data_IF_046320978196
#
_entry.id   IF_046320978196
#
_cell.length_a   1.000
_cell.length_b   1.000
_cell.length_c   1.000
_cell.angle_alpha   90.00
_cell.angle_beta   90.00
_cell.angle_gamma   90.00
#
_symmetry.space_group_name_H-M   'P 1'
#
loop_
_entity.id
_entity.type
_entity.pdbx_description
1 polymer ?
#
# COMPACT_ATOMS: atom_id res chain seq x y z
N UNK A 1 25.06 -43.71 21.91
CA UNK A 1 23.16 -43.42 21.89
C UNK A 1 22.30 -43.19 23.17
N UNK A 2 22.42 -42.59 23.38
CA UNK A 2 21.56 -41.95 24.36
C UNK A 2 20.50 -41.84 24.35
N UNK A 3 19.34 -42.69 24.05
CA UNK A 3 17.39 -42.35 23.96
C UNK A 3 17.49 -41.24 24.68
N UNK A 4 16.98 -39.99 24.50
CA UNK A 4 15.78 -39.20 25.57
C UNK A 4 14.50 -39.78 25.24
N UNK A 5 14.44 -40.43 26.78
CA UNK A 5 12.90 -40.99 26.76
C UNK A 5 12.16 -38.98 26.86
N UNK A 6 11.62 -38.69 26.15
CA UNK A 6 10.24 -37.41 26.62
C UNK A 6 9.08 -38.88 26.72
N UNK A 7 8.86 -38.63 28.41
CA UNK A 7 7.76 -38.64 28.85
C UNK A 7 6.37 -37.50 28.61
N UNK A 8 5.98 -37.80 27.60
CA UNK A 8 4.80 -36.77 26.97
C UNK A 8 3.49 -37.34 27.45
N UNK A 9 3.17 -37.03 28.50
CA UNK A 9 1.59 -36.85 29.08
C UNK A 9 0.95 -36.91 27.75
N UNK A 10 -0.07 -38.11 27.18
CA UNK A 10 -0.90 -37.85 26.17
C UNK A 10 -2.04 -36.58 26.32
N UNK A 11 -1.66 -35.47 25.90
CA UNK A 11 -2.80 -34.70 25.92
C UNK A 11 -3.28 -34.54 24.52
N UNK A 12 -4.32 -35.27 24.94
CA UNK A 12 -5.45 -35.79 24.04
C UNK A 12 -5.38 -34.75 22.50
N UNK A 13 -5.35 -33.67 22.44
CA UNK A 13 -5.91 -32.59 21.90
C UNK A 13 -4.89 -31.80 21.37
N UNK A 14 -3.72 -31.97 21.32
CA UNK A 14 -2.11 -31.51 20.84
C UNK A 14 -1.46 -32.74 19.71
N UNK A 15 -1.44 -32.39 18.48
CA UNK A 15 -0.91 -33.71 17.65
C UNK A 15 0.42 -32.54 17.31
N UNK A 16 0.70 -31.64 17.36
CA UNK A 16 2.03 -31.18 17.08
C UNK A 16 1.81 -30.06 17.50
N UNK A 17 3.45 -29.70 18.48
CA UNK A 17 3.61 -28.34 18.98
C UNK A 17 4.67 -28.07 18.37
N UNK A 18 5.51 -27.45 17.41
CA UNK A 18 6.97 -27.02 17.55
C UNK A 18 7.57 -25.52 17.27
N UNK A 19 8.26 -25.15 18.06
CA UNK A 19 8.73 -23.81 17.59
C UNK A 19 9.97 -24.00 16.98
N UNK A 20 9.97 -23.11 16.22
CA UNK A 20 11.39 -22.83 15.56
C UNK A 20 11.88 -21.51 15.86
N UNK A 21 12.79 -21.16 15.79
CA UNK A 21 13.84 -19.88 15.95
C UNK A 21 15.00 -19.90 14.79
N UNK A 22 15.22 -18.56 13.84
CA UNK A 22 15.68 -18.99 13.08
C UNK A 22 16.70 -17.11 12.69
N UNK A 23 17.97 -17.65 12.93
CA UNK A 23 18.59 -16.01 12.40
C UNK A 23 19.42 -16.62 11.23
N UNK A 24 19.24 -15.23 10.27
CA UNK A 24 19.60 -15.77 8.79
C UNK A 24 20.47 -14.00 8.46
N UNK A 25 21.21 -13.85 7.62
CA UNK A 25 21.93 -12.70 7.04
C UNK A 25 21.76 -12.74 5.94
N UNK A 26 21.58 -12.10 4.83
CA UNK A 26 21.12 -11.76 3.36
C UNK A 26 22.40 -10.77 2.85
N UNK A 27 22.93 -10.48 1.54
CA UNK A 27 23.21 -9.51 1.21
C UNK A 27 22.86 -8.33 -0.17
N UNK A 28 22.88 -7.89 0.01
CA UNK A 28 22.19 -7.10 -1.62
C UNK A 28 23.28 -6.32 -2.65
N UNK A 29 23.74 -6.43 -3.59
CA UNK A 29 24.58 -5.37 -4.48
C UNK A 29 23.68 -4.91 -5.72
N UNK A 30 22.47 -4.67 -5.58
CA UNK A 30 21.32 -4.14 -6.33
C UNK A 30 22.10 -2.74 -6.53
N UNK A 31 23.17 -2.53 -7.21
CA UNK A 31 23.69 -1.28 -8.21
C UNK A 31 24.16 -1.76 -9.50
N UNK A 32 24.29 -0.61 -10.50
CA UNK A 32 24.91 -0.60 -11.55
C UNK A 32 26.18 -0.77 -11.56
N UNK A 33 26.76 -2.10 -12.85
CA UNK A 33 28.24 -1.84 -12.63
C UNK A 33 29.05 -0.73 -12.55
N UNK A 34 30.23 -0.49 -12.19
CA UNK A 34 31.15 0.79 -12.31
C UNK A 34 30.82 1.85 -11.31
N UNK A 35 29.89 1.54 -10.43
CA UNK A 35 29.13 2.69 -9.48
C UNK A 35 30.28 2.91 -8.01
N UNK A 36 31.02 2.36 -8.41
CA UNK A 36 32.92 2.59 -6.98
C UNK A 36 33.37 3.41 -7.96
N UNK A 37 33.66 3.78 -9.43
CA UNK A 37 34.81 4.51 -10.07
C UNK A 37 33.86 6.20 -10.63
N UNK A 38 32.61 6.30 -10.56
CA UNK A 38 32.06 7.27 -10.95
C UNK A 38 31.71 6.90 -12.48
N UNK A 39 30.80 8.01 -12.70
CA UNK A 39 30.39 8.39 -14.04
C UNK A 39 30.52 9.91 -14.64
N UNK A 40 31.12 9.44 -15.99
CA UNK A 40 30.96 10.56 -17.14
C UNK A 40 29.57 10.76 -17.42
N UNK A 41 29.11 11.61 -18.05
CA UNK A 41 28.19 11.63 -19.18
C UNK A 41 28.46 12.55 -20.26
N UNK A 42 27.84 12.73 -21.30
CA UNK A 42 28.03 13.55 -22.52
C UNK A 42 26.98 14.84 -22.66
N UNK A 43 27.76 15.97 -22.78
CA UNK A 43 27.07 16.96 -23.43
C UNK A 43 27.48 17.37 -24.55
N UNK A 44 26.47 18.17 -25.48
CA UNK A 44 26.94 18.55 -26.63
C UNK A 44 28.01 19.87 -26.61
N UNK A 45 28.65 20.51 -26.66
CA UNK A 45 29.01 21.86 -26.67
C UNK A 45 29.34 22.08 -28.16
N UNK A 46 28.86 23.55 -28.55
CA UNK A 46 28.78 24.99 -29.78
C UNK A 46 30.34 25.70 -29.73
N UNK A 47 31.47 25.06 -30.16
CA UNK A 47 32.80 26.26 -30.43
C UNK A 47 32.46 27.24 -31.58
N UNK A 48 31.07 27.22 -32.30
CA UNK A 48 31.54 28.17 -33.29
C UNK A 48 30.58 27.16 -34.49
N UNK A 49 30.90 27.86 -36.10
CA UNK A 49 30.29 27.31 -37.24
C UNK A 49 30.26 26.18 -37.38
N UNK A 50 31.22 25.25 -37.03
CA UNK A 50 31.52 23.55 -37.44
C UNK A 50 31.11 22.86 -36.87
N UNK A 51 29.84 23.13 -35.86
CA UNK A 51 28.77 22.62 -35.27
C UNK A 51 28.99 21.69 -33.99
N UNK A 52 28.07 20.40 -33.63
CA UNK A 52 28.46 20.61 -32.17
C UNK A 52 29.67 19.23 -31.99
N UNK A 53 30.30 19.45 -30.85
CA UNK A 53 31.94 18.35 -30.58
C UNK A 53 30.87 17.88 -29.12
N UNK A 54 31.24 16.48 -28.93
CA UNK A 54 31.00 15.95 -27.40
C UNK A 54 32.05 16.24 -26.35
N UNK A 55 31.26 17.06 -25.51
CA UNK A 55 31.94 17.60 -24.36
C UNK A 55 31.41 16.31 -23.05
N UNK A 56 32.23 16.44 -22.08
CA UNK A 56 32.23 15.35 -21.05
C UNK A 56 32.49 15.88 -19.72
N UNK A 57 31.65 15.36 -18.44
CA UNK A 57 31.26 16.45 -17.17
C UNK A 57 31.33 14.86 -16.59
N UNK A 58 31.42 14.79 -15.43
CA UNK A 58 31.30 13.98 -14.28
C UNK A 58 29.85 14.64 -13.56
N UNK A 59 28.98 13.31 -13.99
CA UNK A 59 27.78 12.79 -13.35
C UNK A 59 27.94 12.76 -12.16
N UNK A 60 28.46 11.85 -11.87
CA UNK A 60 28.13 10.61 -10.23
C UNK A 60 29.94 10.80 -9.91
N UNK A 61 29.80 10.88 -9.02
CA UNK A 61 31.64 11.22 -7.82
C UNK A 61 31.67 9.71 -7.63
N UNK A 62 33.12 9.06 -7.93
CA UNK A 62 33.54 7.92 -7.74
C UNK A 62 33.38 7.49 -5.88
N UNK A 63 32.98 6.56 -5.42
CA UNK A 63 32.71 5.57 -3.69
C UNK A 63 32.97 4.36 -4.07
N UNK A 64 34.77 4.68 -3.53
CA UNK A 64 35.76 2.98 -3.72
C UNK A 64 35.25 2.31 -2.26
N UNK A 65 34.65 3.13 -1.20
CA UNK A 65 34.49 2.34 -0.39
C UNK A 65 33.11 1.66 -0.05
N UNK A 66 32.36 1.82 -1.29
CA UNK A 66 30.76 1.22 -1.83
C UNK A 66 30.84 0.23 -1.45
N UNK A 67 30.03 -0.76 -0.63
CA UNK A 67 30.14 -2.11 0.04
C UNK A 67 28.79 -2.85 -0.66
N UNK A 68 28.18 -3.55 0.26
CA UNK A 68 27.00 -4.61 0.11
C UNK A 68 26.02 -3.90 1.73
N UNK A 69 24.73 -3.83 1.27
CA UNK A 69 23.59 -3.81 1.91
C UNK A 69 23.59 -5.07 2.79
N UNK A 70 23.55 -5.02 4.38
CA UNK A 70 23.16 -6.26 4.66
C UNK A 70 21.25 -6.28 5.51
N UNK A 71 20.62 -7.12 5.34
CA UNK A 71 19.59 -7.22 5.81
C UNK A 71 19.79 -8.83 6.59
N UNK A 72 19.58 -8.56 8.15
CA UNK A 72 19.87 -9.35 9.45
C UNK A 72 17.97 -9.55 9.92
N UNK A 73 17.68 -10.90 10.20
CA UNK A 73 16.56 -11.06 10.17
C UNK A 73 16.45 -12.56 11.11
N UNK A 74 15.63 -12.13 12.16
CA UNK A 74 15.01 -13.05 13.28
C UNK A 74 13.74 -13.64 13.01
N UNK A 75 13.78 -15.05 12.84
CA UNK A 75 12.25 -15.59 12.62
C UNK A 75 12.24 -15.97 14.15
N UNK A 76 10.95 -16.15 14.47
CA UNK A 76 10.28 -17.06 16.09
C UNK A 76 8.76 -17.65 15.19
N UNK A 77 8.90 -18.77 14.88
CA UNK A 77 7.85 -19.42 14.63
C UNK A 77 7.21 -20.72 15.77
N UNK A 78 5.49 -20.93 15.31
CA UNK A 78 5.11 -22.09 16.00
C UNK A 78 4.00 -22.56 15.33
N UNK A 79 4.31 -23.55 15.01
CA UNK A 79 3.83 -24.63 14.29
C UNK A 79 2.80 -25.09 15.39
N UNK A 80 1.85 -25.72 15.02
CA UNK A 80 0.49 -26.45 15.83
C UNK A 80 -0.24 -27.49 14.50
N UNK A 81 -0.81 -28.30 15.19
CA UNK A 81 -1.34 -29.48 14.94
C UNK A 81 -2.32 -29.71 16.07
N UNK A 82 -3.94 -29.36 16.02
CA UNK A 82 -4.36 -29.53 17.65
C UNK A 82 -5.97 -30.58 16.75
N UNK A 83 -6.35 -31.38 18.08
CA UNK A 83 -7.84 -32.06 17.64
C UNK A 83 -7.97 -32.82 16.62
N UNK A 84 -6.95 -34.05 16.54
CA UNK A 84 -6.58 -35.04 16.07
C UNK A 84 -6.73 -34.15 14.64
N UNK A 85 -5.68 -33.31 13.86
CA UNK A 85 -5.45 -32.56 13.07
C UNK A 85 -6.83 -31.93 11.88
N UNK A 86 -7.53 -31.71 13.24
CA UNK A 86 -8.50 -30.67 12.57
C UNK A 86 -8.49 -29.35 12.55
N UNK A 87 -7.26 -28.23 13.32
CA UNK A 87 -6.82 -27.30 13.52
C UNK A 87 -5.51 -27.06 13.68
N UNK A 88 -5.45 -26.68 12.48
CA UNK A 88 -3.37 -26.60 12.54
C UNK A 88 -3.59 -24.74 11.96
N UNK A 89 -1.72 -24.47 12.56
CA UNK A 89 -1.79 -23.33 12.31
C UNK A 89 -0.28 -23.33 12.38
N UNK A 90 0.23 -21.13 11.94
CA UNK A 90 1.34 -21.43 12.10
C UNK A 90 1.12 -20.13 12.49
N UNK A 91 2.12 -19.42 13.55
CA UNK A 91 2.38 -17.66 13.68
C UNK A 91 3.96 -17.17 13.52
N UNK A 92 3.96 -16.56 12.72
CA UNK A 92 5.80 -16.47 13.03
C UNK A 92 5.70 -14.72 13.46
N UNK A 93 6.67 -14.45 13.62
CA UNK A 93 7.05 -13.06 14.54
C UNK A 93 8.65 -13.08 13.91
N UNK A 94 8.80 -11.72 13.22
CA UNK A 94 10.53 -11.15 12.74
C UNK A 94 10.42 -9.89 13.03
N UNK A 95 12.18 -10.01 13.03
CA UNK A 95 12.44 -9.06 13.25
C UNK A 95 13.64 -8.24 12.46
N UNK A 96 13.68 -7.93 11.07
CA UNK A 96 14.51 -7.40 10.50
C UNK A 96 15.72 -6.06 10.25
N UNK A 97 16.38 -6.18 10.33
CA UNK A 97 17.01 -5.47 10.42
C UNK A 97 18.48 -4.94 9.26
N UNK A 98 18.12 -3.72 8.76
CA UNK A 98 18.93 -3.46 6.96
C UNK A 98 19.61 -2.39 7.52
N UNK A 99 20.97 -2.75 7.61
CA UNK A 99 22.13 -1.85 7.26
C UNK A 99 23.04 -1.38 6.15
N UNK A 100 23.67 -0.12 6.17
CA UNK A 100 24.71 -0.23 5.01
C UNK A 100 23.72 0.32 3.93
N UNK A 101 22.65 0.53 3.57
CA UNK A 101 21.71 1.31 2.99
C UNK A 101 22.21 1.73 1.38
N UNK A 102 22.25 0.99 0.28
CA UNK A 102 22.60 1.89 -0.76
C UNK A 102 21.27 2.92 -1.34
N UNK A 103 22.08 3.81 -1.18
CA UNK A 103 21.20 5.21 -1.72
C UNK A 103 22.19 6.01 -2.55
N UNK A 104 21.32 7.12 -2.90
CA UNK A 104 22.53 8.45 -3.87
C UNK A 104 21.94 9.23 -3.04
N UNK A 105 23.00 9.46 -2.64
CA UNK A 105 23.23 10.71 -1.43
C UNK A 105 23.22 12.17 -2.37
N UNK A 106 22.26 13.43 -2.48
CA UNK A 106 22.95 14.55 -2.77
C UNK A 106 23.73 15.64 -2.75
N UNK A 107 24.47 16.14 -3.66
CA UNK A 107 25.27 16.92 -3.14
C UNK A 107 25.28 18.65 -3.44
N UNK A 108 25.24 19.41 -2.46
CA UNK A 108 25.28 20.70 -3.01
C UNK A 108 26.16 20.97 -4.45
N UNK A 109 24.75 21.95 -4.86
CA UNK A 109 25.08 22.75 -6.65
C UNK A 109 26.61 22.91 -6.31
N UNK A 110 27.38 23.63 -5.51
CA UNK A 110 28.41 24.17 -5.74
C UNK A 110 29.28 23.09 -5.95
N UNK A 111 29.39 22.06 -5.78
CA UNK A 111 30.30 20.29 -5.91
C UNK A 111 30.28 20.60 -7.38
N UNK A 112 29.70 20.91 -8.44
CA UNK A 112 29.22 20.13 -9.64
C UNK A 112 28.90 19.33 -9.88
N UNK A 113 28.74 18.12 -9.01
CA UNK A 113 27.86 17.01 -9.14
C UNK A 113 26.81 16.85 -8.11
N UNK A 114 25.70 16.13 -8.56
CA UNK A 114 24.71 16.21 -8.23
C UNK A 114 24.07 15.35 -6.94
N UNK A 115 25.46 14.40 -7.25
CA UNK A 115 25.03 13.00 -6.14
C UNK A 115 26.04 12.03 -6.29
N UNK A 116 26.03 11.09 -5.25
CA UNK A 116 26.99 9.74 -5.23
C UNK A 116 26.52 8.82 -4.66
N UNK A 117 27.09 7.46 -5.12
CA UNK A 117 26.33 6.43 -4.23
C UNK A 117 27.09 6.18 -3.02
N UNK A 118 26.19 5.81 -2.06
CA UNK A 118 27.18 5.62 -0.48
C UNK A 118 26.26 4.53 -0.01
N UNK A 119 26.91 3.31 1.20
CA UNK A 119 26.19 2.72 2.11
C UNK A 119 25.81 3.70 3.02
N UNK A 120 24.51 4.09 3.28
CA UNK A 120 24.12 4.91 4.54
C UNK A 120 22.44 4.71 4.26
N UNK A 121 22.34 4.91 5.83
CA UNK A 121 20.80 4.48 6.25
C UNK A 121 20.78 2.70 6.44
N UNK A 122 19.64 2.70 7.73
CA UNK A 122 19.45 2.27 8.30
C UNK A 122 18.11 1.86 8.56
N UNK A 123 17.16 0.89 8.57
CA UNK A 123 15.61 0.32 8.52
C UNK A 123 15.21 -0.69 9.34
N UNK A 124 14.65 -0.39 10.04
CA UNK A 124 13.86 -2.28 11.20
C UNK A 124 12.56 -2.43 10.51
N UNK A 125 12.35 -3.75 9.77
CA UNK A 125 10.87 -4.12 10.15
C UNK A 125 10.99 -4.81 10.78
N UNK A 126 9.49 -5.27 11.75
CA UNK A 126 8.99 -5.77 12.48
C UNK A 126 7.72 -6.38 12.05
N UNK A 127 7.14 -7.56 12.46
CA UNK A 127 5.86 -7.95 11.73
C UNK A 127 5.65 -9.41 12.17
N UNK A 128 4.47 -9.74 12.38
CA UNK A 128 3.45 -11.07 12.51
C UNK A 128 2.84 -11.83 11.19
N UNK A 129 3.10 -12.86 11.11
CA UNK A 129 2.25 -13.58 10.33
C UNK A 129 1.50 -14.40 10.79
N UNK A 130 0.44 -15.03 10.44
CA UNK A 130 -0.53 -15.58 11.52
C UNK A 130 -1.61 -16.74 10.00
N UNK A 131 -1.23 -18.04 10.01
CA UNK A 131 -2.28 -18.53 9.43
C UNK A 131 -2.93 -19.85 10.36
N UNK A 132 -4.03 -20.06 10.15
CA UNK A 132 -4.93 -20.91 10.37
C UNK A 132 -5.98 -21.58 9.73
N UNK A 133 -6.08 -22.64 9.85
CA UNK A 133 -6.90 -24.03 8.98
C UNK A 133 -7.88 -24.71 9.67
N UNK A 134 -8.79 -24.99 9.75
CA UNK A 134 -9.94 -25.23 10.84
C UNK A 134 -10.46 -26.71 9.91
N UNK A 135 -11.38 -27.58 10.12
CA UNK A 135 -11.71 -28.74 9.56
C UNK A 135 -13.05 -28.64 10.17
N UNK A 136 -14.06 -27.66 11.00
CA UNK A 136 -15.15 -27.60 11.51
C UNK A 136 -15.96 -28.79 11.16
N UNK A 137 -16.13 -28.99 10.34
CA UNK A 137 -17.62 -30.31 10.33
C UNK A 137 -16.34 -31.51 9.00
N UNK A 138 -16.59 -32.50 9.50
CA UNK A 138 -15.56 -33.55 9.11
C UNK A 138 -16.91 -34.97 8.47
N UNK A 139 -17.48 -34.24 7.39
CA UNK A 139 -18.37 -35.30 6.58
C UNK A 139 -19.61 -35.45 7.99
N UNK A 140 -19.41 -34.75 8.84
CA UNK A 140 -20.87 -34.91 9.88
C UNK A 140 -22.16 -34.64 9.45
N UNK A 141 -23.02 -36.50 8.82
CA UNK A 141 -24.66 -36.22 8.53
C UNK A 141 -24.35 -35.83 6.92
N UNK A 142 -23.01 -36.14 6.06
CA UNK A 142 -23.21 -35.66 4.62
C UNK A 142 -22.24 -34.26 4.35
N UNK A 143 -22.43 -33.30 6.04
CA UNK A 143 -21.45 -32.24 5.91
C UNK A 143 -20.17 -32.25 5.71
N UNK A 144 -19.56 -31.49 5.25
CA UNK A 144 -18.19 -31.23 4.67
C UNK A 144 -17.75 -29.21 5.34
N UNK A 145 -17.14 -28.75 6.41
CA UNK A 145 -17.17 -27.53 6.28
C UNK A 145 -15.66 -27.16 6.76
N UNK A 146 -14.95 -26.32 5.94
CA UNK A 146 -13.88 -26.36 6.28
C UNK A 146 -13.21 -24.48 5.80
N UNK A 147 -12.40 -23.80 6.84
CA UNK A 147 -12.21 -22.81 7.02
C UNK A 147 -10.60 -22.25 6.92
N UNK A 148 -10.38 -21.69 6.31
CA UNK A 148 -8.68 -20.81 6.52
C UNK A 148 -8.40 -19.56 6.40
N UNK A 149 -7.87 -19.22 7.11
CA UNK A 149 -7.63 -17.46 7.84
C UNK A 149 -6.19 -17.48 8.03
N UNK A 150 -6.10 -16.43 6.49
CA UNK A 150 -4.20 -15.87 6.96
C UNK A 150 -4.24 -14.44 7.29
N UNK A 151 -3.53 -13.41 8.20
CA UNK A 151 -3.51 -12.55 8.96
C UNK A 151 -1.93 -12.43 9.11
N UNK A 152 -1.50 -11.03 8.50
CA UNK A 152 0.19 -10.21 8.76
C UNK A 152 -0.18 -8.85 8.97
N UNK A 153 0.57 -8.43 9.66
CA UNK A 153 1.14 -6.86 9.88
C UNK A 153 2.59 -6.66 10.11
N UNK A 154 3.09 -5.84 9.04
CA UNK A 154 4.48 -5.09 9.24
C UNK A 154 4.34 -4.23 9.52
N UNK A 155 5.66 -3.61 10.49
CA UNK A 155 5.87 -2.15 10.42
C UNK A 155 7.32 -1.90 10.04
N UNK A 156 7.34 -0.98 9.21
CA UNK A 156 8.50 -0.16 8.85
C UNK A 156 8.82 0.77 9.26
N UNK A 157 10.76 1.05 9.49
CA UNK A 157 10.92 1.97 10.35
C UNK A 157 12.38 2.50 9.97
N UNK A 158 12.31 3.48 9.27
CA UNK A 158 13.77 4.10 9.09
C UNK A 158 14.09 4.62 10.23
N UNK A 159 15.55 4.13 10.47
CA UNK A 159 16.16 4.20 11.76
C UNK A 159 17.51 5.14 11.74
N UNK A 160 18.16 5.62 10.77
CA UNK A 160 19.14 6.15 10.64
C UNK A 160 19.47 6.91 8.66
N UNK A 161 19.48 7.58 8.39
CA UNK A 161 19.87 8.72 7.51
C UNK A 161 21.26 8.64 7.02
N UNK A 162 21.77 8.85 6.00
CA UNK A 162 22.86 9.28 5.39
C UNK A 162 23.70 10.46 6.17
N UNK A 163 23.15 11.91 6.24
CA UNK A 163 23.34 12.95 6.43
C UNK A 163 23.81 12.95 8.15
N UNK A 164 22.94 11.92 8.94
CA UNK A 164 23.13 12.28 10.01
C UNK A 164 22.05 13.34 10.57
N UNK A 165 21.03 13.47 9.42
CA UNK A 165 20.33 14.04 9.41
C UNK A 165 18.67 13.37 9.92
N UNK A 166 17.77 14.17 10.19
CA UNK A 166 16.89 13.32 10.73
C UNK A 166 15.73 13.14 9.86
N UNK A 167 15.59 14.14 8.68
CA UNK A 167 14.60 13.83 7.96
C UNK A 167 14.93 14.62 6.01
N UNK A 168 14.70 13.54 4.92
CA UNK A 168 14.93 13.83 3.89
C UNK A 168 13.65 14.32 3.06
N UNK A 169 13.06 15.67 3.43
CA UNK A 169 11.85 16.17 2.66
C UNK A 169 11.65 16.06 1.44
N UNK A 170 12.90 15.52 0.42
CA UNK A 170 13.08 15.49 -0.84
C UNK A 170 12.24 14.55 -1.16
N UNK A 171 13.03 13.14 -0.32
CA UNK A 171 12.28 11.60 -0.62
C UNK A 171 11.39 11.44 0.01
N UNK A 172 10.64 12.25 1.15
CA UNK A 172 9.67 12.01 2.54
C UNK A 172 10.66 10.79 2.86
N UNK A 173 11.94 10.87 3.51
CA UNK A 173 12.34 9.65 4.91
C UNK A 173 12.57 10.61 5.61
N UNK A 174 12.07 10.44 6.72
CA UNK A 174 12.13 10.75 7.81
C UNK A 174 12.32 9.99 9.37
N UNK A 175 13.19 10.00 9.73
CA UNK A 175 13.45 8.87 11.05
C UNK A 175 12.62 8.84 11.52
N UNK A 176 12.26 7.61 12.01
CA UNK A 176 11.41 7.08 13.35
C UNK A 176 10.47 6.81 12.34
N UNK A 177 10.02 6.59 11.44
CA UNK A 177 8.93 6.87 10.25
C UNK A 177 8.70 5.54 9.38
N UNK A 178 7.94 4.89 9.01
CA UNK A 178 7.99 4.53 7.90
C UNK A 178 8.43 5.09 6.31
N UNK A 179 9.25 3.76 5.69
CA UNK A 179 9.47 4.35 4.21
C UNK A 179 8.50 4.82 3.00
N UNK A 180 7.36 4.17 3.74
CA UNK A 180 6.31 4.16 2.71
C UNK A 180 5.47 5.37 3.61
N UNK A 181 5.28 6.80 3.16
CA UNK A 181 4.94 7.93 3.79
C UNK A 181 4.61 9.22 2.90
N UNK A 182 3.82 9.69 2.75
CA UNK A 182 3.82 11.01 2.49
C UNK A 182 4.15 12.42 3.38
N UNK A 183 4.49 13.49 2.64
CA UNK A 183 4.68 14.36 3.39
C UNK A 183 4.02 15.79 3.00
N UNK A 184 2.76 15.83 3.06
CA UNK A 184 1.45 16.77 2.85
C UNK A 184 0.68 16.99 3.82
N UNK A 185 0.03 18.02 3.37
CA UNK A 185 -1.18 18.69 4.45
C UNK A 185 -2.00 17.79 4.89
N UNK A 186 -2.98 17.96 5.85
CA UNK A 186 -4.46 17.08 6.44
C UNK A 186 -5.37 17.88 5.93
N UNK A 187 -6.25 17.74 5.61
CA UNK A 187 -7.38 18.08 5.35
C UNK A 187 -8.37 17.86 6.52
N UNK A 188 -8.74 18.82 7.09
CA UNK A 188 -9.77 18.61 8.41
C UNK A 188 -10.98 19.21 8.03
N UNK A 189 -11.16 19.67 6.85
CA UNK A 189 -12.75 19.83 6.48
C UNK A 189 -12.34 21.06 5.29
N UNK A 190 -13.34 21.96 4.88
CA UNK A 190 -13.58 23.14 4.21
C UNK A 190 -14.01 24.33 5.17
N UNK A 191 -13.34 25.24 4.50
CA UNK A 191 -13.90 26.31 5.52
C UNK A 191 -15.12 26.92 5.41
N UNK A 192 -15.88 27.42 6.35
CA UNK A 192 -17.40 27.66 6.21
C UNK A 192 -17.61 28.84 7.44
N UNK A 193 -18.65 29.38 7.17
CA UNK A 193 -18.59 30.79 7.49
C UNK A 193 -19.14 30.26 9.20
N UNK A 194 -19.46 29.48 9.62
CA UNK A 194 -20.02 28.41 10.99
C UNK A 194 -18.67 27.78 11.02
N UNK A 195 -17.31 28.03 10.92
CA UNK A 195 -16.53 27.75 11.36
C UNK A 195 -15.72 28.35 12.68
N UNK A 196 -15.50 28.39 13.95
CA UNK A 196 -15.01 28.69 14.73
C UNK A 196 -13.63 29.27 14.21
N UNK A 197 -13.09 28.77 13.53
CA UNK A 197 -11.39 29.46 12.93
C UNK A 197 -11.94 30.39 11.94
N UNK A 198 -13.18 30.59 11.16
CA UNK A 198 -13.40 31.72 10.02
C UNK A 198 -13.14 33.14 10.47
N UNK A 199 -13.64 33.29 11.50
CA UNK A 199 -13.25 34.51 12.22
C UNK A 199 -11.20 34.67 12.00
N UNK A 200 -10.70 33.97 11.33
CA UNK A 200 -9.33 34.63 11.45
C UNK A 200 -8.58 33.53 10.22
N UNK A 201 -9.63 33.25 9.15
CA UNK A 201 -9.40 33.41 7.66
C UNK A 201 -8.29 33.79 6.98
N UNK A 202 -8.26 35.16 7.02
CA UNK A 202 -7.46 36.09 6.68
C UNK A 202 -5.58 35.92 7.75
N UNK A 203 -5.90 35.59 8.15
CA UNK A 203 -4.47 35.20 9.03
C UNK A 203 -3.79 33.73 8.49
N UNK A 204 -4.34 33.15 8.71
CA UNK A 204 -4.60 31.45 8.86
C UNK A 204 -4.22 31.27 6.82
N UNK A 205 -5.23 31.72 6.12
CA UNK A 205 -4.99 31.52 4.92
C UNK A 205 -5.54 32.89 4.10
N UNK A 206 -4.48 33.77 4.09
CA UNK A 206 -4.21 35.16 2.76
C UNK A 206 -5.23 34.82 1.36
N UNK A 207 -6.38 35.44 1.71
CA UNK A 207 -7.09 35.57 0.37
C UNK A 207 -7.81 34.02 -0.06
N UNK A 208 -8.43 33.26 1.48
CA UNK A 208 -9.10 32.83 1.53
C UNK A 208 -10.30 32.84 1.43
N UNK A 209 -11.13 31.84 1.05
CA UNK A 209 -12.65 32.19 1.12
C UNK A 209 -13.73 30.92 1.54
N UNK A 210 -14.70 30.78 1.53
CA UNK A 210 -15.30 30.00 1.79
C UNK A 210 -15.96 28.99 0.75
N UNK A 211 -15.81 27.57 1.45
CA UNK A 211 -15.77 26.43 -0.03
C UNK A 211 -14.44 25.98 -0.34
N UNK A 212 -13.22 26.63 0.08
CA UNK A 212 -11.79 26.14 0.14
C UNK A 212 -11.71 24.82 1.02
N UNK A 213 -10.88 24.24 0.77
CA UNK A 213 -9.69 23.43 1.30
C UNK A 213 -9.11 23.80 2.77
N UNK A 214 -9.59 23.28 4.00
CA UNK A 214 -9.28 23.45 4.85
C UNK A 214 -8.12 22.38 5.35
N UNK A 215 -6.59 23.00 6.27
CA UNK A 215 -5.91 21.99 6.12
C UNK A 215 -5.66 22.18 8.07
N UNK A 216 -5.35 21.43 8.43
CA UNK A 216 -4.55 21.54 10.08
C UNK A 216 -3.64 22.56 10.48
N UNK A 217 -3.59 23.28 10.92
CA UNK A 217 -2.57 24.18 11.52
C UNK A 217 -2.38 23.79 13.11
N UNK A 218 -0.92 24.23 12.45
CA UNK A 218 0.12 23.00 13.99
C UNK A 218 0.93 24.40 14.45
N UNK A 219 0.47 25.49 14.35
CA UNK A 219 1.42 26.48 14.98
C UNK A 219 0.90 27.22 16.20
N UNK A 220 1.43 27.59 16.97
CA UNK A 220 0.44 28.54 18.18
C UNK A 220 -0.24 29.74 18.06
N UNK A 221 -1.20 29.49 19.50
CA UNK A 221 -2.30 30.29 19.36
C UNK A 221 -2.25 31.12 20.78
N UNK A 222 -2.58 32.58 20.06
CA UNK A 222 -2.11 33.25 21.37
C UNK A 222 -3.00 33.18 22.60
N UNK A 223 -3.12 33.63 23.72
CA UNK A 223 -4.30 33.53 24.71
C UNK A 223 -5.53 33.79 24.30
N UNK A 224 -5.53 34.45 23.15
CA UNK A 224 -7.02 34.77 23.11
C UNK A 224 -7.85 33.52 21.91
N UNK A 225 -6.50 32.42 21.33
CA UNK A 225 -6.82 31.85 20.41
C UNK A 225 -6.42 32.06 18.76
N UNK A 226 -6.16 33.21 18.94
CA UNK A 226 -6.02 33.50 17.59
C UNK A 226 -4.71 32.91 17.17
N UNK A 227 -4.55 32.47 15.72
CA UNK A 227 -3.28 32.03 15.06
C UNK A 227 -2.17 33.14 14.90
N UNK A 228 -1.10 32.89 15.34
CA UNK A 228 0.26 33.60 15.14
C UNK A 228 0.72 33.60 14.20
N UNK A 229 0.35 32.68 13.49
CA UNK A 229 0.98 32.32 11.77
C UNK A 229 0.02 32.17 10.64
N UNK A 230 0.04 32.31 9.73
CA UNK A 230 -0.59 31.57 8.50
C UNK A 230 -0.12 30.15 8.49
N UNK A 231 -0.61 29.66 7.80
CA UNK A 231 -0.68 27.99 7.06
C UNK A 231 0.63 27.67 6.19
N UNK A 232 1.48 26.84 6.54
CA UNK A 232 2.87 26.66 5.77
C UNK A 232 3.53 25.85 5.88
N UNK A 233 4.61 25.20 4.85
CA UNK A 233 5.07 24.07 4.94
C UNK A 233 5.53 23.32 6.07
N UNK A 234 5.38 23.84 7.12
CA UNK A 234 5.52 23.75 8.85
C UNK A 234 4.31 22.97 9.42
N UNK A 235 3.01 23.02 8.26
CA UNK A 235 2.28 22.43 9.02
C UNK A 235 1.80 21.44 7.60
N UNK A 236 2.80 20.46 7.32
CA UNK A 236 2.57 19.50 6.44
C UNK A 236 2.40 18.14 7.84
N UNK A 237 2.09 17.22 7.69
CA UNK A 237 1.75 15.83 8.53
C UNK A 237 2.66 15.23 7.68
N UNK A 238 3.48 14.13 8.56
CA UNK A 238 3.57 12.38 8.16
C UNK A 238 3.11 11.40 7.98
N UNK A 239 1.92 11.28 7.01
CA UNK A 239 0.96 9.84 6.36
C UNK A 239 1.52 9.06 5.98
N UNK A 240 1.29 8.01 7.05
CA UNK A 240 1.73 6.58 6.86
C UNK A 240 0.91 5.97 6.17
N UNK A 241 1.04 5.11 5.01
CA UNK A 241 0.59 4.57 3.97
C UNK A 241 0.13 3.07 3.99
N UNK A 242 0.72 2.91 5.37
CA UNK A 242 0.79 1.29 5.97
C UNK A 242 -0.49 0.72 6.49
N UNK A 243 -0.94 -0.17 6.11
CA UNK A 243 -2.27 -0.75 6.35
C UNK A 243 -1.92 -1.53 8.31
N UNK A 244 -2.46 -1.14 8.96
CA UNK A 244 -2.45 -2.15 10.08
C UNK A 244 -2.79 -3.53 10.26
N UNK A 245 -3.30 -3.75 9.07
CA UNK A 245 -3.04 -5.61 9.23
C UNK A 245 -3.71 -6.06 7.83
N UNK A 246 -3.93 -7.03 7.36
CA UNK A 246 -4.14 -7.48 5.68
C UNK A 246 -3.91 -8.95 6.43
N UNK A 247 -4.76 -9.38 5.20
CA UNK A 247 -4.86 -11.04 5.30
C UNK A 247 -6.06 -11.15 4.43
N UNK A 248 -6.18 -12.96 4.20
CA UNK A 248 -7.30 -13.42 3.76
C UNK A 248 -8.00 -14.54 4.54
N UNK A 249 -9.50 -14.70 4.27
CA UNK A 249 -10.43 -15.62 4.73
C UNK A 249 -11.14 -16.56 3.72
N UNK A 250 -11.09 -17.67 3.69
CA UNK A 250 -11.45 -18.72 3.01
C UNK A 250 -12.24 -19.51 3.46
N UNK A 251 -13.73 -20.41 2.87
CA UNK A 251 -14.30 -21.01 3.24
C UNK A 251 -14.84 -22.21 2.50
N UNK A 252 -14.94 -23.33 2.53
CA UNK A 252 -15.74 -24.39 1.51
C UNK A 252 -16.25 -25.12 2.24
N UNK A 253 -17.75 -25.03 2.26
CA UNK A 253 -18.99 -25.98 2.60
C UNK A 253 -19.20 -26.95 1.75
N UNK A 254 -19.42 -27.79 2.20
CA UNK A 254 -19.99 -29.23 0.90
C UNK A 254 -20.90 -30.08 1.38
N UNK A 255 -21.74 -30.39 0.50
CA UNK A 255 -22.85 -31.54 1.05
C UNK A 255 -23.95 -32.06 -0.19
N UNK A 256 -23.64 -33.50 -0.17
CA UNK A 256 -24.23 -34.49 -0.96
C UNK A 256 -24.15 -33.88 -2.67
N UNK A 257 -22.72 -33.63 -2.54
CA UNK A 257 -22.13 -33.61 -3.87
C UNK A 257 -22.25 -32.21 -4.41
N UNK A 258 -22.97 -31.08 -3.48
CA UNK A 258 -22.29 -29.18 -3.73
C UNK A 258 -21.45 -29.55 -3.05
N UNK A 259 -20.41 -28.59 -3.72
CA UNK A 259 -19.74 -27.35 -3.16
C UNK A 259 -19.87 -26.28 -3.26
N UNK A 260 -19.56 -25.15 -2.25
CA UNK A 260 -19.11 -23.80 -2.09
C UNK A 260 -17.83 -23.25 -1.55
N UNK A 261 -17.56 -22.65 -2.59
CA UNK A 261 -16.01 -21.74 -1.95
C UNK A 261 -16.02 -20.63 -2.26
N UNK A 262 -15.76 -19.65 -0.88
CA UNK A 262 -15.72 -18.38 -1.19
C UNK A 262 -14.28 -18.16 -0.65
N UNK A 263 -13.57 -17.32 -1.45
CA UNK A 263 -12.22 -16.67 -1.38
C UNK A 263 -12.33 -15.25 -0.70
N UNK A 264 -12.25 -14.39 0.15
CA UNK A 264 -11.88 -13.19 0.27
C UNK A 264 -10.76 -12.76 0.58
N UNK A 265 -10.52 -10.88 0.66
CA UNK A 265 -9.23 -10.44 0.95
C UNK A 265 -9.67 -9.52 1.73
N UNK A 266 -9.01 -9.02 2.89
CA UNK A 266 -8.89 -7.67 3.66
C UNK A 266 -7.87 -6.39 3.84
N UNK A 267 -8.08 -5.45 3.93
CA UNK A 267 -6.86 -4.73 4.61
C UNK A 267 -7.53 -3.83 5.35
N UNK A 268 -6.88 -3.24 6.74
CA UNK A 268 -7.80 -3.15 7.42
C UNK A 268 -6.66 -1.33 8.01
N UNK A 269 -7.12 -0.12 8.02
CA UNK A 269 -6.48 1.07 8.04
C UNK A 269 -5.42 1.44 7.06
N UNK A 270 -4.48 2.25 7.28
CA UNK A 270 -3.36 2.86 6.23
C UNK A 270 -3.68 3.50 5.27
N UNK A 271 -3.37 4.47 4.20
CA UNK A 271 -3.73 5.29 3.00
C UNK A 271 -3.81 4.16 1.89
N UNK A 272 -4.60 5.04 0.69
CA UNK A 272 -4.38 4.66 -0.25
C UNK A 272 -4.35 6.03 -0.97
N UNK A 273 -3.97 6.17 -2.45
CA UNK A 273 -3.32 7.44 -3.27
C UNK A 273 -4.45 7.07 -4.12
N UNK A 274 -5.32 8.32 -4.53
CA UNK A 274 -6.61 8.00 -5.82
C UNK A 274 -5.92 9.13 -7.10
N UNK A 275 -5.36 9.17 -7.88
CA UNK A 275 -4.84 9.87 -8.78
C UNK A 275 -6.20 10.59 -9.40
N UNK A 276 -6.93 10.29 -9.73
CA UNK A 276 -8.56 10.14 -9.80
C UNK A 276 -8.85 11.83 -9.16
N UNK A 277 -8.82 11.58 -8.30
CA UNK A 277 -8.93 12.60 -7.32
C UNK A 277 -8.30 13.39 -6.69
N UNK A 278 -6.66 13.17 -6.43
CA UNK A 278 -5.92 14.29 -6.64
C UNK A 278 -6.13 15.52 -7.34
N UNK A 279 -5.70 16.43 -7.35
CA UNK A 279 -6.30 17.79 -7.81
C UNK A 279 -5.90 18.05 -9.31
N UNK A 280 -5.44 16.68 -9.48
CA UNK A 280 -5.14 16.90 -11.57
C UNK A 280 -6.45 16.52 -11.70
N UNK A 281 -7.51 15.41 -11.15
CA UNK A 281 -8.43 14.96 -12.13
C UNK A 281 -9.90 15.48 -11.22
N UNK A 282 -9.50 16.62 -10.60
CA UNK A 282 -10.86 17.07 -10.02
C UNK A 282 -11.11 18.09 -10.55
N UNK A 283 -12.24 18.47 -10.68
CA UNK A 283 -13.29 19.25 -11.37
C UNK A 283 -12.55 20.34 -12.28
N UNK A 284 -11.61 19.77 -12.96
CA UNK A 284 -10.48 20.80 -13.86
C UNK A 284 -11.37 20.91 -15.16
N UNK A 285 -12.40 21.72 -15.15
CA UNK A 285 -13.29 22.10 -16.17
C UNK A 285 -12.20 23.02 -17.02
N UNK A 286 -11.17 23.85 -17.28
CA UNK A 286 -10.82 25.00 -17.39
C UNK A 286 -9.80 24.48 -19.10
N UNK A 287 -9.53 23.14 -18.72
CA UNK A 287 -8.47 22.48 -19.76
C UNK A 287 -8.86 21.64 -20.31
N UNK A 288 -10.15 21.11 -20.45
CA UNK A 288 -10.23 19.88 -21.18
C UNK A 288 -9.99 18.57 -21.22
N UNK A 289 -8.84 18.42 -20.85
CA UNK A 289 -7.16 17.38 -20.97
C UNK A 289 -7.70 16.27 -19.33
N UNK A 290 -8.61 16.50 -18.54
CA UNK A 290 -8.79 16.36 -17.12
C UNK A 290 -9.99 15.45 -17.37
N UNK A 291 -10.03 14.50 -16.85
CA UNK A 291 -11.30 13.62 -16.49
C UNK A 291 -12.14 14.54 -15.48
N UNK A 292 -13.21 14.12 -15.25
CA UNK A 292 -14.46 14.94 -14.47
C UNK A 292 -14.97 13.75 -13.62
N UNK A 293 -14.39 14.17 -11.73
CA UNK A 293 -15.41 12.95 -11.38
C UNK A 293 -16.49 13.56 -10.21
N UNK A 294 -17.69 12.66 -11.04
CA UNK A 294 -18.73 13.22 -10.01
C UNK A 294 -18.34 12.82 -8.38
N UNK A 295 -18.62 14.08 -7.91
CA UNK A 295 -18.07 14.05 -5.96
C UNK A 295 -19.32 15.43 -5.79
N UNK A 296 -19.64 14.63 -4.49
CA UNK A 296 -20.42 15.90 -3.67
C UNK A 296 -19.80 17.05 -2.98
N UNK A 297 -19.71 18.31 -3.95
CA UNK A 297 -19.32 19.58 -4.12
C UNK A 297 -19.36 20.92 -2.82
N UNK A 298 -18.73 21.86 -2.35
CA UNK A 298 -19.20 22.65 -1.85
C UNK A 298 -20.17 23.83 -2.93
N UNK A 299 -21.05 24.61 -1.81
CA UNK A 299 -22.21 25.38 -2.58
C UNK A 299 -22.53 25.79 -1.21
N UNK A 300 -23.22 27.20 -1.60
CA UNK A 300 -23.85 27.92 0.33
C UNK A 300 -25.11 27.19 0.77
N UNK A 301 -25.84 26.25 -0.55
CA UNK A 301 -26.87 25.29 0.25
C UNK A 301 -26.57 23.84 0.84
N UNK A 302 -25.34 23.30 0.46
CA UNK A 302 -24.63 21.98 0.60
C UNK A 302 -23.15 22.41 1.25
N UNK A 303 -22.83 23.29 2.61
CA UNK A 303 -21.69 23.34 2.94
C UNK A 303 -21.03 21.73 4.15
N UNK A 304 -21.87 21.15 4.19
CA UNK A 304 -21.42 19.88 5.05
C UNK A 304 -20.20 19.05 3.42
N UNK A 305 -20.73 19.48 2.14
CA UNK A 305 -19.81 18.91 1.19
C UNK A 305 -18.26 18.48 1.47
N UNK A 306 -17.69 17.23 0.84
CA UNK A 306 -16.58 16.73 1.20
C UNK A 306 -15.67 17.49 0.17
N UNK A 307 -15.85 18.13 -1.33
CA UNK A 307 -14.97 18.75 -1.94
C UNK A 307 -15.23 19.88 -1.91
N UNK A 308 -14.17 20.83 -2.78
CA UNK A 308 -14.21 21.99 -2.27
C UNK A 308 -14.99 22.80 -3.37
N UNK A 309 -15.28 24.19 -3.15
CA UNK A 309 -16.05 24.85 -4.58
C UNK A 309 -15.92 24.44 -5.59
N UNK A 310 -15.85 24.32 -6.74
CA UNK A 310 -15.59 24.45 -7.93
C UNK A 310 -14.98 25.88 -8.71
N UNK A 311 -13.82 26.33 -9.35
CA UNK A 311 -13.43 27.21 -9.41
C UNK A 311 -12.51 27.90 -8.46
N UNK A 312 -12.20 27.41 -7.46
CA UNK A 312 -11.99 27.98 -6.28
C UNK A 312 -10.50 28.11 -6.36
N UNK A 313 -9.59 28.48 -7.19
CA UNK A 313 -8.33 28.29 -7.35
C UNK A 313 -7.46 29.61 -7.15
N UNK A 314 -6.08 28.98 -6.79
CA UNK A 314 -5.07 29.91 -6.10
C UNK A 314 -4.03 30.21 -7.44
N UNK A 315 -3.99 29.19 -8.16
CA UNK A 315 -3.13 29.03 -9.20
C UNK A 315 -3.02 27.92 -10.73
N UNK A 316 -3.68 28.36 -11.39
CA UNK A 316 -3.95 27.26 -12.98
C UNK A 316 -5.04 27.39 -12.64
N UNK A 317 -5.45 25.76 -12.52
CA UNK A 317 -6.63 25.13 -12.21
C UNK A 317 -6.60 24.37 -11.43
N UNK A 318 -6.01 24.08 -10.22
CA UNK A 318 -5.57 23.65 -9.37
C UNK A 318 -6.05 24.11 -8.36
N UNK A 319 -7.06 23.59 -7.02
CA UNK A 319 -7.15 23.67 -5.81
C UNK A 319 -6.21 23.94 -4.89
N UNK A 320 -6.02 24.97 -4.12
CA UNK A 320 -4.60 24.95 -3.54
C UNK A 320 -5.45 24.17 -2.11
N UNK A 321 -3.99 22.73 -1.88
CA UNK A 321 -4.07 21.47 -1.47
C UNK A 321 -5.13 20.85 -1.73
N UNK A 322 -5.08 20.55 -2.88
CA UNK A 322 -5.84 19.49 -3.62
C UNK A 322 -5.08 18.65 -3.81
N UNK A 323 -3.94 18.15 -3.41
CA UNK A 323 -3.55 16.67 -3.25
C UNK A 323 -4.07 15.58 -2.21
N UNK A 324 -4.56 16.55 -0.90
CA UNK A 324 -5.29 15.80 0.02
C UNK A 324 -6.62 15.20 -0.45
N UNK A 325 -7.20 15.90 -1.42
CA UNK A 325 -8.64 15.28 -2.37
C UNK A 325 -8.36 13.84 -2.56
N UNK A 326 -6.83 13.26 -2.63
CA UNK A 326 -6.64 11.96 -3.50
C UNK A 326 -6.30 10.95 -1.58
N UNK A 327 -6.67 11.16 -1.08
CA UNK A 327 -5.68 10.60 0.43
C UNK A 327 -6.73 9.97 0.91
N UNK A 328 -7.00 8.61 0.63
CA UNK A 328 -8.96 7.68 1.40
C UNK A 328 -7.88 6.73 2.26
N UNK A 329 -9.23 6.31 3.18
CA UNK A 329 -8.70 5.18 3.91
C UNK A 329 -9.04 4.08 3.19
N UNK A 330 -7.15 3.24 3.05
CA UNK A 330 -7.57 2.11 2.06
C UNK A 330 -8.13 0.75 2.34
N UNK A 331 -9.12 0.70 3.72
CA UNK A 331 -9.43 -0.28 4.59
C UNK A 331 -10.43 -0.99 3.27
N UNK A 332 -10.46 -2.33 3.39
CA UNK A 332 -11.71 -2.76 2.87
C UNK A 332 -11.82 -4.42 2.87
N UNK A 333 -12.75 -5.10 2.52
CA UNK A 333 -12.70 -6.28 2.59
C UNK A 333 -13.78 -6.92 1.75
N UNK A 334 -13.11 -7.71 0.52
CA UNK A 334 -13.56 -7.98 -0.73
C UNK A 334 -13.65 -9.42 -0.86
N UNK A 335 -14.79 -9.64 -1.43
CA UNK A 335 -14.85 -11.60 -2.03
C UNK A 335 -14.07 -11.25 -3.10
N UNK A 336 -12.90 -12.04 -3.50
CA UNK A 336 -12.29 -12.69 -4.44
C UNK A 336 -13.19 -13.28 -5.84
N UNK A 337 -13.87 -14.24 -5.08
CA UNK A 337 -14.08 -15.60 -5.42
C UNK A 337 -15.10 -16.01 -4.79
N UNK A 338 -16.63 -16.37 -5.28
CA UNK A 338 -17.68 -17.36 -5.02
C UNK A 338 -17.90 -18.56 -6.36
N UNK A 339 -17.24 -19.75 -6.00
CA UNK A 339 -17.41 -20.74 -6.93
C UNK A 339 -18.81 -21.66 -6.27
N UNK A 340 -19.40 -22.28 -6.74
CA UNK A 340 -21.11 -23.24 -6.17
C UNK A 340 -20.48 -24.40 -7.04
N UNK A 341 -19.87 -25.14 -6.98
CA UNK A 341 -19.87 -26.78 -7.75
C UNK A 341 -21.00 -28.31 -7.50
N UNK A 342 -20.37 -28.98 -8.27
CA UNK A 342 -21.59 -30.03 -8.09
C UNK A 342 -20.86 -31.20 -8.93
N UNK A 343 -20.51 -32.25 -8.13
CA UNK A 343 -19.71 -33.27 -8.22
C UNK A 343 -21.28 -34.82 -8.37
N UNK A 344 -21.16 -35.23 -9.71
CA UNK A 344 -22.02 -36.18 -10.01
C UNK A 344 -21.03 -37.82 -9.79
N UNK A 345 -21.00 -37.63 -8.77
CA UNK A 345 -20.29 -38.87 -8.05
C UNK A 345 -21.24 -39.87 -8.59
N UNK A 346 -20.14 -41.01 -9.01
CA UNK A 346 -21.62 -42.75 -9.15
C UNK A 346 -22.70 -42.96 -10.01
N UNK A 347 -22.85 -41.92 -10.66
CA UNK A 347 -24.12 -42.21 -11.54
C UNK A 347 -24.08 -43.12 -12.66
N UNK A 348 -25.19 -44.07 -12.86
CA UNK A 348 -24.39 -45.19 -13.16
C UNK A 348 -24.66 -45.14 -14.90
N UNK A 349 -25.14 -43.27 -15.89
CA UNK A 349 -24.68 -43.19 -16.75
C UNK A 349 -22.96 -42.89 -17.08
N UNK A 350 -22.54 -42.18 -16.03
CA UNK A 350 -21.19 -41.64 -16.56
C UNK A 350 -20.23 -42.78 -16.51
N UNK A 351 -20.73 -43.87 -15.58
CA UNK A 351 -19.70 -45.49 -15.71
C UNK A 351 -20.32 -45.85 -17.41
N UNK A 352 -21.20 -45.68 -17.38
CA UNK A 352 -21.32 -46.48 -19.15
C UNK A 352 -20.85 -45.57 -20.44
N UNK A 353 -20.32 -44.48 -19.68
CA UNK A 353 -19.58 -43.76 -20.75
C UNK A 353 -18.18 -43.59 -20.48
N UNK A 354 -17.57 -44.14 -19.81
CA UNK A 354 -16.12 -44.63 -19.46
C UNK A 354 -15.59 -43.64 -18.29
N UNK A 355 -16.42 -42.28 -17.89
CA UNK A 355 -15.98 -41.40 -17.01
C UNK A 355 -16.19 -41.30 -15.52
N UNK A 356 -15.29 -41.36 -15.32
CA UNK A 356 -14.90 -41.28 -13.41
C UNK A 356 -15.63 -40.77 -12.33
N UNK A 357 -15.41 -39.49 -13.02
CA UNK A 357 -15.49 -38.55 -12.77
C UNK A 357 -16.09 -37.02 -13.27
N UNK A 358 -17.28 -36.28 -12.72
CA UNK A 358 -17.75 -35.01 -13.30
C UNK A 358 -17.95 -34.11 -12.50
N UNK A 359 -17.90 -33.03 -12.63
CA UNK A 359 -17.86 -31.79 -11.58
C UNK A 359 -18.27 -30.79 -13.23
N UNK A 360 -19.35 -30.03 -12.62
CA UNK A 360 -19.93 -28.97 -12.89
C UNK A 360 -20.01 -27.68 -12.11
N UNK A 361 -19.11 -26.16 -12.27
CA UNK A 361 -19.20 -25.23 -11.70
C UNK A 361 -19.56 -23.85 -12.41
N UNK A 362 -20.33 -23.10 -11.38
CA UNK A 362 -19.77 -21.84 -11.83
C UNK A 362 -19.32 -20.87 -10.84
N UNK A 363 -18.37 -19.67 -11.33
CA UNK A 363 -17.92 -19.00 -10.53
C UNK A 363 -17.28 -17.24 -10.55
N UNK A 364 -18.21 -16.67 -9.94
CA UNK A 364 -17.98 -15.23 -10.23
C UNK A 364 -16.80 -14.84 -9.31
N UNK A 365 -15.87 -13.98 -10.24
CA UNK A 365 -15.18 -13.25 -9.69
C UNK A 365 -15.48 -11.76 -9.29
N UNK A 366 -14.72 -10.92 -8.43
CA UNK A 366 -14.94 -9.90 -7.38
C UNK A 366 -16.48 -9.51 -7.33
N UNK A 367 -17.11 -10.42 -6.52
CA UNK A 367 -18.62 -9.48 -6.27
C UNK A 367 -19.32 -8.83 -6.13
N UNK A 368 -17.94 -8.44 -4.88
CA UNK A 368 -18.63 -7.60 -3.66
C UNK A 368 -17.34 -7.09 -3.01
N UNK A 369 -17.29 -6.16 -2.80
CA UNK A 369 -16.89 -4.96 -1.99
C UNK A 369 -17.35 -4.61 -0.55
N UNK A 370 -17.04 -4.80 0.06
CA UNK A 370 -17.49 -4.17 1.63
C UNK A 370 -16.76 -3.63 2.30
N UNK A 371 -16.83 -2.84 3.61
CA UNK A 371 -16.37 -2.57 4.50
C UNK A 371 -15.43 -1.14 3.77
N UNK A 372 -15.47 -0.54 2.67
CA UNK A 372 -14.44 0.18 2.18
C UNK A 372 -15.08 1.86 2.13
N UNK A 373 -14.45 2.61 2.81
CA UNK A 373 -14.69 4.03 2.61
C UNK A 373 -14.83 4.81 1.33
N UNK A 374 -13.70 3.84 0.87
CA UNK A 374 -13.11 4.46 -0.60
C UNK A 374 -14.41 4.45 -1.53
N UNK A 375 -14.34 2.86 -1.91
CA UNK A 375 -15.58 1.97 -2.54
C UNK A 375 -16.48 2.59 -2.45
N UNK A 376 -17.49 3.10 -1.15
CA UNK A 376 -18.58 3.24 -0.79
C UNK A 376 -18.71 5.02 -1.52
N UNK A 377 -17.69 5.55 -1.15
CA UNK A 377 -17.84 6.72 -2.03
C UNK A 377 -17.16 7.23 -3.43
N UNK A 378 -16.64 6.61 -3.87
CA UNK A 378 -15.82 6.59 -5.49
C UNK A 378 -16.65 5.34 -6.47
N UNK A 379 -17.32 4.40 -5.52
CA UNK A 379 -17.63 3.46 -6.37
C UNK A 379 -16.09 2.21 -7.15
N UNK A 380 -15.13 2.89 -6.61
CA UNK A 380 -14.35 2.47 -7.51
C UNK A 380 -13.60 1.10 -6.54
N UNK A 381 -12.41 0.38 -7.50
CA UNK A 381 -11.88 -0.81 -6.56
C UNK A 381 -10.87 -0.04 -5.46
N UNK A 382 -10.94 -0.22 -4.03
CA UNK A 382 -9.88 0.18 -3.35
C UNK A 382 -8.45 -0.81 -3.62
N UNK A 383 -8.48 -1.22 -4.51
CA UNK A 383 -6.99 -1.82 -4.26
C UNK A 383 -6.41 -1.39 -5.58
N UNK A 384 -5.16 -1.05 -5.17
CA UNK A 384 -3.63 -0.14 -6.04
C UNK A 384 -3.69 -1.36 -7.19
N UNK A 385 -3.61 -0.10 -8.45
CA UNK A 385 -4.29 -1.00 -10.01
C UNK A 385 -2.48 -0.25 -10.42
N UNK A 386 -1.95 0.78 -10.27
CA UNK A 386 -0.92 1.73 -10.55
C UNK A 386 0.02 2.37 -9.79
N UNK A 387 1.46 2.92 -10.06
CA UNK A 387 2.61 3.43 -9.30
C UNK A 387 2.44 4.93 -9.47
N UNK A 388 0.97 5.65 -9.48
CA UNK A 388 0.70 7.04 -10.09
C UNK A 388 1.24 8.00 -11.17
N UNK A 389 1.70 7.00 -11.87
CA UNK A 389 2.37 7.16 -12.92
C UNK A 389 1.57 7.47 -14.33
N UNK A 390 0.01 7.59 -14.71
CA UNK A 390 -0.57 7.27 -15.55
C UNK A 390 -0.36 8.27 -16.40
N UNK A 391 0.01 9.77 -15.98
CA UNK A 391 1.07 10.63 -17.01
C UNK A 391 1.97 11.26 -16.72
N UNK A 392 2.60 10.45 -17.74
CA UNK A 392 4.14 10.50 -17.51
C UNK A 392 5.16 12.46 -17.17
N UNK A 393 3.93 13.06 -18.08
CA UNK A 393 4.36 14.19 -18.49
C UNK A 393 4.35 15.08 -17.38
N UNK A 394 3.57 14.66 -15.59
CA UNK A 394 3.31 15.38 -14.90
C UNK A 394 3.93 15.08 -13.65
N UNK A 395 4.59 13.51 -13.26
CA UNK A 395 5.13 12.81 -12.31
C UNK A 395 5.95 12.40 -12.66
N UNK A 396 6.72 13.37 -12.17
CA UNK A 396 8.89 12.88 -11.59
C UNK A 396 8.54 12.86 -10.39
N UNK A 397 9.46 11.71 -9.82
CA UNK A 397 9.39 11.56 -8.59
C UNK A 397 9.04 10.72 -7.74
N UNK A 398 9.02 11.05 -6.59
CA UNK A 398 8.30 10.44 -5.11
C UNK A 398 7.20 9.62 -4.99
N UNK A 399 6.08 10.08 -6.45
CA UNK A 399 5.08 9.52 -6.47
C UNK A 399 4.82 7.62 -7.31
N UNK A 400 6.41 7.58 -8.08
CA UNK A 400 6.94 6.62 -8.87
C UNK A 400 6.95 5.64 -7.88
N UNK A 401 7.08 5.94 -6.82
CA UNK A 401 7.23 4.73 -5.30
C UNK A 401 5.95 4.05 -5.00
N UNK A 402 5.13 5.08 -4.94
CA UNK A 402 3.55 4.66 -3.81
C UNK A 402 2.61 3.49 -5.50
N UNK A 403 2.20 2.82 -4.87
CA UNK A 403 1.16 2.36 -5.56
C UNK A 403 -0.26 2.70 -5.33
N UNK A 404 -0.82 3.07 -6.21
CA UNK A 404 -2.81 4.09 -6.24
C UNK A 404 -3.19 3.24 -7.03
N UNK A 405 -4.62 3.83 -6.27
CA UNK A 405 -5.63 3.67 -7.66
C UNK A 405 -5.54 4.59 -8.50
N UNK A 406 -5.83 4.21 -10.07
CA UNK A 406 -5.10 4.99 -11.10
C UNK A 406 -6.22 4.98 -12.00
N UNK A 407 -6.08 5.18 -13.22
CA UNK A 407 -7.11 5.39 -14.20
C UNK A 407 -6.37 3.83 -15.25
N UNK A 408 -5.82 3.06 -14.64
CA UNK A 408 -5.32 1.20 -15.63
C UNK A 408 -6.72 0.65 -15.65
N UNK A 409 -6.59 -0.29 -16.10
CA UNK A 409 -7.84 -1.24 -16.34
C UNK A 409 -8.38 -1.54 -14.94
N UNK A 410 -10.01 -1.29 -15.02
CA UNK A 410 -10.63 -1.21 -13.85
C UNK A 410 -10.84 -2.58 -13.56
N UNK A 411 -10.93 -2.96 -12.51
CA UNK A 411 -11.55 -4.36 -11.40
C UNK A 411 -12.73 -4.92 -12.27
N UNK A 412 -12.67 -6.02 -13.12
CA UNK A 412 -13.76 -6.31 -14.03
C UNK A 412 -14.62 -7.75 -13.00
N UNK A 413 -15.89 -7.85 -12.69
CA UNK A 413 -16.63 -9.21 -12.61
C UNK A 413 -16.51 -9.84 -13.68
N UNK A 414 -16.16 -10.92 -13.02
CA UNK A 414 -15.98 -12.41 -14.15
C UNK A 414 -17.17 -13.50 -14.05
N UNK A 415 -17.68 -14.01 -14.55
CA UNK A 415 -18.52 -15.22 -14.93
C UNK A 415 -18.06 -16.26 -15.62
N UNK A 416 -17.75 -17.02 -14.45
CA UNK A 416 -17.09 -18.42 -15.30
C UNK A 416 -18.21 -19.70 -14.91
N UNK A 417 -18.39 -20.10 -16.29
CA UNK A 417 -19.17 -22.05 -16.26
C UNK A 417 -17.20 -22.54 -16.73
N UNK A 418 -17.79 -23.90 -15.72
CA UNK A 418 -16.83 -24.76 -16.29
C UNK A 418 -17.17 -25.89 -15.78
N UNK A 419 -16.64 -27.04 -16.63
CA UNK A 419 -16.86 -28.54 -16.65
C UNK A 419 -15.83 -29.43 -16.26
N UNK A 420 -15.11 -30.41 -15.49
CA UNK A 420 -14.59 -30.98 -15.18
C UNK A 420 -14.36 -32.62 -15.39
N UNK A 421 -13.82 -33.14 -16.21
CA UNK A 421 -14.38 -34.58 -16.59
C UNK A 421 -13.01 -35.68 -16.36
N UNK A 422 -13.23 -36.29 -15.93
CA UNK A 422 -12.23 -37.53 -15.14
C UNK A 422 -12.39 -39.08 -15.98
N UNK A 423 -11.03 -39.38 -16.78
CA UNK A 423 -11.58 -40.74 -17.44
C UNK A 423 -11.13 -41.76 -17.21
#
# INVERSE_FOLDING_TARGET
>A
MTGVQTCALPIYWIDILKLRVGYGQTSNQAVDPYKTWGRLATRPYNFGPTGYVTGYYVSELPNAELGWEYSSTWNFGLDFTLLRGRLSGTFEYYIQKTTDLLQSVSLPSTSGVSSYMANVGKTENKGFEFTLNGTILDNHNGWTWEASLNLSANRNKLTELASGSKDDKANNWFVGHPIDCIYDYEKVGLWNSDDPDFQYLDILEPGGNEGMIKVKYTGDRDASGKPTRAIGPEDRQIISLEPKFQGGFSTRVAYKGFDLNVITAFRCGGKLISTLHHSNGYLNMLTGRRGQVDVDYWTPENKGAKYPKPGGIQSGDNPKYGSTLGYFDSSYWKVRNITLGYNFEKQAWLTRMGIQSLRAYLSVQNPFIICSPFHKETGLDPETNSYGNENVAVTEGIQKRFLTVGTNSPSTRNYLFGINLTF
#
